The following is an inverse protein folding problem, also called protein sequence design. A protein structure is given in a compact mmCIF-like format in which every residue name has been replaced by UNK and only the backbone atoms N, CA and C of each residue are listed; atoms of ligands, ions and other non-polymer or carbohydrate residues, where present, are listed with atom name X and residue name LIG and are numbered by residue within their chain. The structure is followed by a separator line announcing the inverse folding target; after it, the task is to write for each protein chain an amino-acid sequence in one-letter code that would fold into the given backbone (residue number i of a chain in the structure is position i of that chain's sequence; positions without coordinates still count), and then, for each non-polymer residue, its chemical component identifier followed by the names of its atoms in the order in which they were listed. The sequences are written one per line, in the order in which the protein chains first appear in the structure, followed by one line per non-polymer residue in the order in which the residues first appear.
data_IF_935692417242
#
_entry.id   IF_935692417242
#
_cell.length_a   1.000
_cell.length_b   1.000
_cell.length_c   1.000
_cell.angle_alpha   90.00
_cell.angle_beta   90.00
_cell.angle_gamma   90.00
#
_symmetry.space_group_name_H-M   'P 1'
#
loop_
_entity.id
_entity.type
_entity.pdbx_description
1 polymer ?
#
# COMPACT_ATOMS: atom_id res chain seq x y z
N UNK A 1 8.09 -14.06 16.57
CA UNK A 1 9.51 -14.70 16.07
C UNK A 1 8.78 -14.71 14.54
N UNK A 2 9.70 -14.71 13.78
CA UNK A 2 8.84 -15.18 12.58
C UNK A 2 10.02 -16.59 11.71
N UNK A 3 9.46 -17.73 11.21
CA UNK A 3 10.50 -18.47 10.54
C UNK A 3 10.74 -18.10 9.48
N UNK A 4 12.22 -18.70 9.18
CA UNK A 4 12.86 -18.70 8.37
C UNK A 4 12.31 -18.94 6.80
N UNK A 5 12.85 -17.66 6.08
CA UNK A 5 12.04 -17.96 4.58
C UNK A 5 10.72 -17.14 4.83
N UNK A 6 10.37 -16.65 5.82
CA UNK A 6 9.36 -15.78 5.77
C UNK A 6 9.55 -14.54 4.53
N UNK A 7 8.32 -14.61 3.94
CA UNK A 7 8.28 -12.99 3.82
C UNK A 7 6.97 -12.21 4.16
N UNK A 8 7.20 -10.98 4.78
CA UNK A 8 5.75 -9.94 4.72
C UNK A 8 5.43 -9.22 3.82
N UNK A 9 4.51 -8.83 3.38
CA UNK A 9 4.31 -7.97 2.43
C UNK A 9 2.92 -7.06 2.87
N UNK A 10 3.20 -5.71 2.87
CA UNK A 10 2.23 -4.98 3.19
C UNK A 10 2.02 -4.33 1.45
N UNK A 11 0.55 -3.92 1.83
CA UNK A 11 -0.25 -3.49 0.58
C UNK A 11 -1.41 -2.56 1.42
N UNK A 12 -1.87 -1.46 0.62
CA UNK A 12 -2.70 -0.71 0.79
C UNK A 12 -2.57 1.12 0.07
N UNK A 13 -3.40 1.80 -0.19
CA UNK A 13 -3.51 3.13 -0.70
C UNK A 13 -2.75 3.88 0.04
N UNK A 14 -1.82 4.69 -0.61
CA UNK A 14 -1.80 6.03 0.30
C UNK A 14 -2.08 7.45 -0.04
N UNK A 15 -3.36 7.19 -1.16
CA UNK A 15 -3.75 8.41 -1.27
C UNK A 15 -5.38 7.96 -0.19
N UNK A 16 -5.49 7.10 0.35
CA UNK A 16 -6.50 7.04 0.94
C UNK A 16 -6.14 6.80 2.35
N UNK A 17 -7.03 9.24 2.70
CA UNK A 17 -6.47 9.93 3.73
C UNK A 17 -7.85 9.74 4.45
N UNK A 18 -7.74 8.90 5.82
CA UNK A 18 -9.00 9.59 6.91
C UNK A 18 -8.44 10.34 8.12
N UNK A 19 -7.48 10.73 8.64
CA UNK A 19 -7.06 11.46 9.03
C UNK A 19 -6.90 12.85 9.08
N UNK A 20 -7.37 13.98 9.80
CA UNK A 20 -6.78 15.47 9.55
C UNK A 20 -5.02 15.83 9.40
N UNK A 21 -4.04 14.94 10.02
CA UNK A 21 -2.88 15.17 9.95
C UNK A 21 -2.07 14.15 9.02
N UNK A 22 -2.72 13.12 8.42
CA UNK A 22 -2.43 12.19 7.47
C UNK A 22 -2.21 12.27 5.60
N UNK A 23 -0.93 12.32 4.83
CA UNK A 23 -1.21 12.61 3.86
C UNK A 23 -0.41 11.46 3.09
N UNK A 24 -0.42 11.46 1.64
CA UNK A 24 0.62 10.75 0.85
C UNK A 24 2.03 9.85 1.52
N UNK A 25 2.52 10.98 1.44
CA UNK A 25 3.68 11.17 2.19
C UNK A 25 4.10 10.70 3.23
N UNK A 26 3.35 10.90 4.41
CA UNK A 26 3.80 10.74 6.01
C UNK A 26 2.26 9.51 6.30
N UNK A 27 1.87 8.97 5.88
CA UNK A 27 1.30 7.61 5.94
C UNK A 27 1.59 6.59 6.54
N UNK A 28 1.16 5.87 6.96
CA UNK A 28 2.31 4.12 7.61
C UNK A 28 3.13 3.63 6.41
N UNK A 29 2.45 3.56 5.34
CA UNK A 29 3.15 3.09 3.89
C UNK A 29 4.22 3.74 3.63
N UNK A 30 4.15 5.01 3.51
CA UNK A 30 5.43 5.94 3.32
C UNK A 30 6.22 6.35 3.82
N UNK A 31 5.96 6.09 5.48
CA UNK A 31 7.30 6.20 6.38
C UNK A 31 7.93 4.44 6.69
N UNK A 32 7.05 3.33 6.66
CA UNK A 32 7.80 2.23 6.25
C UNK A 32 8.39 2.37 4.63
N UNK A 33 8.52 2.69 4.26
CA UNK A 33 8.91 2.40 2.70
C UNK A 33 10.30 3.42 2.65
N UNK A 34 10.58 4.68 3.45
CA UNK A 34 11.41 5.52 3.79
C UNK A 34 12.40 4.79 4.66
N UNK A 35 12.04 4.25 5.62
CA UNK A 35 12.49 3.78 6.96
C UNK A 35 13.36 2.34 6.65
N UNK A 36 13.35 1.45 5.60
CA UNK A 36 13.26 0.80 4.86
C UNK A 36 14.29 0.94 3.81
N UNK A 37 14.32 2.29 3.27
CA UNK A 37 14.84 2.22 2.51
C UNK A 37 16.46 2.02 2.43
N UNK A 38 16.92 1.46 1.06
CA UNK A 38 18.53 0.88 0.95
C UNK A 38 19.07 -0.12 1.20
N UNK A 39 17.82 -0.88 2.16
CA UNK A 39 18.12 -2.48 2.43
C UNK A 39 17.99 -3.53 1.88
N UNK A 40 18.80 -4.41 1.70
CA UNK A 40 18.86 -5.68 0.59
C UNK A 40 17.62 -6.54 0.56
N UNK A 41 16.87 -6.57 2.02
CA UNK A 41 15.70 -7.33 2.06
C UNK A 41 14.72 -6.86 2.07
N UNK A 42 14.18 -5.74 1.21
CA UNK A 42 12.92 -4.85 1.30
C UNK A 42 13.13 -4.69 -0.49
N UNK A 43 12.11 -4.49 -0.65
CA UNK A 43 11.28 -3.55 -2.41
C UNK A 43 10.29 -3.36 -1.70
N UNK A 44 9.84 -2.13 -2.82
CA UNK A 44 8.66 -1.58 -2.86
C UNK A 44 8.14 -1.44 -4.39
N UNK A 45 6.76 -1.65 -4.34
CA UNK A 45 6.43 -1.78 -6.14
C UNK A 45 5.09 -0.84 -5.92
N UNK A 46 4.94 0.09 -6.86
CA UNK A 46 3.93 1.11 -6.77
C UNK A 46 3.08 0.61 -8.01
N UNK A 47 1.85 0.32 -7.88
CA UNK A 47 0.99 -0.28 -9.18
C UNK A 47 -0.10 0.86 -9.44
N UNK A 48 0.16 1.19 -10.81
CA UNK A 48 -0.16 3.15 -11.14
C UNK A 48 -1.61 2.85 -11.86
N UNK A 49 -1.77 1.16 -11.85
CA UNK A 49 -3.31 0.49 -12.93
C UNK A 49 -3.96 -0.32 -11.73
N UNK A 50 -5.55 -0.29 -11.91
CA UNK A 50 -6.01 -1.34 -11.01
C UNK A 50 -7.26 -1.76 -12.41
N UNK A 51 -7.04 -3.60 -12.69
CA UNK A 51 -8.34 -3.70 -12.88
C UNK A 51 -9.02 -4.01 -12.24
N UNK A 52 -10.54 -3.42 -12.51
CA UNK A 52 -11.65 -3.69 -11.97
C UNK A 52 -12.61 -4.64 -12.62
N UNK A 53 -12.96 -6.08 -12.09
CA UNK A 53 -14.13 -6.33 -12.46
C UNK A 53 -15.26 -5.97 -12.98
N UNK A 54 -15.92 -6.51 -14.11
CA UNK A 54 -17.67 -5.56 -14.48
C UNK A 54 -18.74 -5.23 -12.82
N UNK A 55 -18.47 -6.29 -11.84
CA UNK A 55 -19.24 -6.12 -10.83
C UNK A 55 -18.82 -5.49 -9.29
N UNK A 56 -17.22 -5.55 -9.60
CA UNK A 56 -16.29 -3.94 -8.64
C UNK A 56 -16.62 -2.63 -9.40
N UNK A 57 -16.69 -2.53 -10.64
CA UNK A 57 -17.04 -1.45 -11.55
C UNK A 57 -18.32 -0.94 -11.43
N UNK A 58 -19.90 -1.68 -11.31
CA UNK A 58 -20.69 -1.78 -11.42
C UNK A 58 -20.82 -0.88 -9.55
N UNK A 59 -20.36 -1.32 -8.73
CA UNK A 59 -20.81 -1.38 -7.29
C UNK A 59 -20.02 0.31 -7.13
N UNK A 60 -19.23 0.35 -7.53
CA UNK A 60 -18.74 2.35 -7.63
C UNK A 60 -19.28 2.92 -7.91
N UNK A 61 -19.87 2.70 -9.13
CA UNK A 61 -21.31 3.62 -9.98
C UNK A 61 -22.42 4.26 -8.98
N UNK A 62 -22.67 2.90 -8.05
CA UNK A 62 -23.90 2.49 -7.52
C UNK A 62 -23.62 3.01 -5.91
N UNK A 63 -22.57 3.24 -5.42
CA UNK A 63 -22.23 3.91 -4.11
C UNK A 63 -21.14 4.53 -3.65
#
# INVERSE_FOLDING_TARGET
RIGEGTKVVFTGDTSQIDAPYLGESNNALAVLIQAFRGQPCFGHVTLSACERSTVASLAAELL
#
